data_IF_453948027981
#
_entry.id   IF_453948027981
#
_cell.length_a   1.000
_cell.length_b   1.000
_cell.length_c   1.000
_cell.angle_alpha   90.00
_cell.angle_beta   90.00
_cell.angle_gamma   90.00
#
_symmetry.space_group_name_H-M   'P 1'
#
loop_
_entity.id
_entity.type
_entity.pdbx_description
1 polymer ?
#
# COMPACT_ATOMS: atom_id res chain seq x y z
N UNK A 1 17.26 34.19 -6.30
CA UNK A 1 15.77 33.84 -6.64
C UNK A 1 15.53 32.29 -6.48
N UNK A 2 14.98 32.16 -4.86
CA UNK A 2 15.05 30.69 -4.35
C UNK A 2 14.26 29.60 -5.36
N UNK A 3 14.67 28.78 -6.20
CA UNK A 3 13.73 27.86 -7.30
C UNK A 3 13.37 26.66 -6.26
N UNK A 4 11.98 26.52 -5.43
CA UNK A 4 11.94 25.70 -4.45
C UNK A 4 11.45 24.56 -5.36
N UNK A 5 11.43 24.14 -6.98
CA UNK A 5 11.59 23.30 -8.10
C UNK A 5 12.58 22.60 -7.87
N UNK A 6 12.19 20.93 -7.39
CA UNK A 6 13.95 19.94 -7.35
C UNK A 6 14.05 19.76 -5.76
N UNK A 7 13.84 20.33 -5.02
CA UNK A 7 14.10 19.74 -3.33
C UNK A 7 13.37 18.30 -3.05
N UNK A 8 11.93 18.57 -3.87
CA UNK A 8 11.28 16.97 -3.61
C UNK A 8 10.40 16.77 -4.93
N UNK A 9 10.16 15.54 -5.22
CA UNK A 9 9.71 14.68 -6.06
C UNK A 9 8.43 14.13 -6.03
N UNK A 10 7.12 14.78 -6.92
CA UNK A 10 6.12 13.25 -6.45
C UNK A 10 6.44 11.93 -6.99
N UNK A 11 7.61 12.01 -7.83
CA UNK A 11 7.84 10.34 -8.01
C UNK A 11 8.37 9.27 -7.32
N UNK A 12 9.00 10.36 -6.42
CA UNK A 12 9.53 9.45 -4.98
C UNK A 12 8.03 9.02 -3.90
N UNK A 13 7.72 9.84 -3.53
CA UNK A 13 6.66 9.63 -3.14
C UNK A 13 5.38 8.50 -3.56
N UNK A 14 5.20 8.24 -4.93
CA UNK A 14 4.98 7.63 -5.54
C UNK A 14 5.30 5.98 -5.99
N UNK A 15 6.49 6.40 -5.61
CA UNK A 15 7.72 4.53 -5.80
C UNK A 15 7.45 4.12 -4.07
N UNK A 16 7.52 5.39 -3.61
CA UNK A 16 6.93 4.94 -1.61
C UNK A 16 5.96 4.28 -1.70
N UNK A 17 4.64 4.43 -2.04
CA UNK A 17 3.61 4.15 -1.96
C UNK A 17 2.93 2.55 -2.96
N UNK A 18 4.09 2.58 -4.28
CA UNK A 18 4.07 1.58 -4.48
C UNK A 18 4.32 0.51 -4.01
N UNK A 19 5.37 0.52 -3.19
CA UNK A 19 6.23 -0.06 -2.47
C UNK A 19 5.35 -0.82 -1.13
N UNK A 20 4.79 0.20 -0.45
CA UNK A 20 3.69 -0.29 0.55
C UNK A 20 2.63 -1.15 0.23
N UNK A 21 2.15 -0.93 -1.09
CA UNK A 21 1.32 -1.57 -1.57
C UNK A 21 1.61 -2.51 -2.44
N UNK A 22 2.44 -2.86 -2.71
CA UNK A 22 3.40 -4.26 -3.31
C UNK A 22 3.51 -5.33 -2.43
N UNK A 23 4.02 -6.42 -3.06
CA UNK A 23 4.64 -7.74 -1.66
C UNK A 23 3.17 -8.37 -1.49
N UNK A 24 2.71 -8.71 -2.46
CA UNK A 24 1.22 -9.28 -1.61
C UNK A 24 0.03 -8.75 -0.80
N UNK A 25 0.16 -7.26 -0.75
CA UNK A 25 0.00 -6.00 0.20
C UNK A 25 0.15 -6.86 1.40
N UNK A 26 1.56 -6.88 1.58
CA UNK A 26 2.22 -7.31 2.89
C UNK A 26 1.66 -6.30 3.63
N UNK A 27 1.90 -5.02 3.92
CA UNK A 27 2.46 -3.82 4.68
C UNK A 27 0.28 -3.66 5.29
N UNK A 28 -0.67 -4.14 4.30
CA UNK A 28 -2.08 -3.98 4.54
C UNK A 28 -2.52 -5.26 5.80
N UNK A 29 -1.65 -6.69 5.22
CA UNK A 29 -2.08 -7.76 6.29
C UNK A 29 -1.60 -7.82 7.18
N UNK A 30 -0.71 -7.04 7.35
CA UNK A 30 0.23 -6.96 9.10
C UNK A 30 0.04 -5.92 9.85
N UNK A 31 -0.52 -4.57 8.73
CA UNK A 31 -0.89 -3.53 10.04
C UNK A 31 -2.41 -2.81 9.50
N UNK A 32 -3.32 -4.03 9.01
CA UNK A 32 -4.63 -3.18 9.31
C UNK A 32 -5.46 -3.65 10.41
N UNK A 33 -4.74 -4.95 11.11
CA UNK A 33 -4.91 -5.03 12.87
C UNK A 33 -3.78 -5.24 13.57
N UNK A 34 -2.71 -4.46 13.90
CA UNK A 34 -1.43 -4.47 14.07
C UNK A 34 -1.76 -4.24 16.38
N UNK A 35 -1.98 -5.01 17.04
CA UNK A 35 -2.18 -5.11 18.13
C UNK A 35 -3.64 -4.09 18.68
N UNK A 36 -4.58 -4.55 18.13
CA UNK A 36 -6.17 -3.93 18.11
C UNK A 36 -6.41 -2.66 17.47
N UNK A 37 -5.07 -2.36 16.75
CA UNK A 37 -5.03 -0.37 16.05
C UNK A 37 -5.51 -1.19 14.25
N UNK A 38 -6.09 -0.39 13.61
CA UNK A 38 -5.80 -0.30 12.36
C UNK A 38 -4.53 0.86 11.87
N UNK A 39 -3.26 0.27 11.69
CA UNK A 39 -1.68 1.34 11.47
C UNK A 39 -2.11 1.15 10.15
N UNK A 40 -2.59 0.76 9.01
CA UNK A 40 -2.49 0.84 7.48
C UNK A 40 -3.05 2.11 7.77
N UNK A 41 -4.50 2.15 7.78
CA UNK A 41 -5.34 3.70 7.52
C UNK A 41 -4.48 4.91 8.08
N UNK A 42 -3.50 4.86 9.39
CA UNK A 42 -2.72 5.88 9.11
C UNK A 42 -1.28 6.61 8.01
N UNK A 43 -1.06 5.13 8.12
CA UNK A 43 0.21 5.06 6.80
C UNK A 43 -0.61 5.66 5.40
N UNK A 44 -1.76 5.49 5.07
CA UNK A 44 -2.24 6.16 3.87
C UNK A 44 -2.46 7.56 4.44
N UNK A 45 -2.84 7.78 5.31
CA UNK A 45 -3.29 9.11 5.85
C UNK A 45 -1.30 9.81 5.54
N UNK A 46 -0.30 9.24 6.07
CA UNK A 46 0.58 9.78 6.03
C UNK A 46 1.11 10.00 4.41
N UNK A 47 0.84 9.12 3.65
CA UNK A 47 1.22 8.79 2.03
C UNK A 47 0.20 10.15 1.39
N UNK A 48 -0.99 10.28 2.21
CA UNK A 48 -1.76 11.26 1.03
C UNK A 48 -1.04 12.84 1.50
N UNK A 49 -1.18 13.00 2.94
CA UNK A 49 -0.36 14.01 2.87
C UNK A 49 0.76 14.88 2.48
N UNK A 50 1.57 14.03 2.67
CA UNK A 50 3.21 13.66 2.15
C UNK A 50 2.77 14.31 0.17
N UNK A 51 1.77 13.72 -0.05
CA UNK A 51 1.78 13.83 -1.81
C UNK A 51 1.16 15.19 -2.28
N UNK A 52 -0.04 15.72 -1.16
CA UNK A 52 -0.50 17.00 -1.31
C UNK A 52 0.66 17.75 -1.29
N UNK A 53 1.55 18.09 -0.25
CA UNK A 53 2.19 18.74 -0.05
C UNK A 53 3.36 18.99 -0.78
N UNK A 54 4.17 17.71 -1.41
CA UNK A 54 5.19 17.59 -2.53
C UNK A 54 4.53 18.12 -3.71
N UNK A 55 3.25 17.55 -4.07
CA UNK A 55 2.91 18.42 -5.44
C UNK A 55 2.58 20.13 -5.40
N UNK A 56 1.99 20.85 -3.86
CA UNK A 56 1.81 22.01 -3.75
C UNK A 56 3.44 22.64 -4.07
N UNK A 57 4.54 21.90 -3.69
CA UNK A 57 6.15 22.46 -3.49
C UNK A 57 6.65 22.32 -5.03
N UNK A 58 5.65 21.50 -5.54
CA UNK A 58 6.89 21.16 -6.81
C UNK A 58 6.13 22.49 -8.02
N UNK A 59 4.61 22.61 -7.46
CA UNK A 59 4.08 23.65 -8.45
C UNK A 59 4.58 24.95 -7.59
N UNK A 60 4.84 25.60 -6.57
CA UNK A 60 4.54 26.45 -5.92
C UNK A 60 5.15 27.25 -7.07
N UNK A 61 4.25 29.05 -7.21
CA UNK A 61 5.61 29.70 -7.54
C UNK A 61 6.36 30.73 -7.32
N UNK A 62 7.19 31.24 -7.88
CA UNK A 62 8.33 32.60 -7.51
C UNK A 62 7.69 33.08 -6.34
N UNK A 63 8.75 33.02 -5.14
CA UNK A 63 8.40 33.99 -4.23
C UNK A 63 7.75 35.64 -4.76
N UNK A 64 6.47 36.23 -4.52
CA UNK A 64 6.11 37.12 -4.77
C UNK A 64 7.34 38.64 -4.39
N UNK A 65 7.07 39.70 -4.78
CA UNK A 65 7.85 40.96 -4.96
C UNK A 65 7.06 41.19 -3.18
N UNK A 66 5.87 41.74 -3.46
CA UNK A 66 4.82 42.36 -2.56
C UNK A 66 5.35 41.38 -1.21
N UNK A 67 5.19 42.09 -0.09
CA UNK A 67 5.40 41.35 0.73
C UNK A 67 4.49 40.37 1.88
N UNK A 68 3.16 41.25 1.67
CA UNK A 68 2.29 40.51 2.02
C UNK A 68 2.03 39.53 1.42
N UNK A 69 1.58 39.52 0.26
CA UNK A 69 2.02 37.49 -0.57
C UNK A 69 2.76 37.19 -0.67
N UNK A 70 4.21 37.65 -0.13
CA UNK A 70 5.07 36.62 -0.07
C UNK A 70 5.33 36.42 1.43
N UNK A 71 4.94 37.02 2.81
CA UNK A 71 4.47 35.91 3.68
C UNK A 71 3.39 34.91 3.68
N UNK A 72 2.43 35.16 2.99
CA UNK A 72 1.71 33.75 2.97
C UNK A 72 2.17 33.02 2.08
N UNK A 73 2.86 33.11 1.32
CA UNK A 73 3.66 32.07 -0.15
C UNK A 73 4.34 31.41 0.95
N UNK A 74 5.75 31.86 2.22
CA UNK A 74 6.25 31.15 2.97
C UNK A 74 5.42 30.88 4.20
N UNK A 75 4.09 30.92 4.42
CA UNK A 75 3.42 29.93 5.27
C UNK A 75 2.73 29.09 5.13
N UNK A 76 2.73 29.16 3.41
CA UNK A 76 1.97 27.68 2.57
C UNK A 76 2.74 26.43 2.65
N UNK A 77 4.48 26.86 2.53
CA UNK A 77 5.63 26.70 2.38
C UNK A 77 5.74 25.88 4.16
N UNK A 78 5.73 26.51 5.00
CA UNK A 78 6.00 26.03 6.07
C UNK A 78 5.16 25.12 6.23
N UNK A 79 4.04 25.19 6.23
CA UNK A 79 2.73 24.31 6.57
C UNK A 79 3.16 22.82 5.83
N UNK A 80 3.37 22.88 4.49
CA UNK A 80 3.21 21.39 3.71
C UNK A 80 4.91 21.34 3.87
N UNK A 81 5.69 21.91 4.51
CA UNK A 81 6.97 21.29 5.48
C UNK A 81 6.67 20.58 6.60
N UNK A 82 5.90 20.78 7.66
CA UNK A 82 5.04 20.64 8.64
C UNK A 82 4.30 18.99 8.55
N UNK A 83 3.54 19.20 7.46
CA UNK A 83 2.70 18.47 7.47
C UNK A 83 3.34 16.86 6.42
N UNK A 84 5.03 17.09 5.99
CA UNK A 84 5.90 16.22 5.15
C UNK A 84 6.04 15.63 6.88
N UNK A 85 6.84 16.35 7.65
CA UNK A 85 7.73 16.45 9.16
C UNK A 85 6.36 15.37 9.76
N UNK A 86 5.41 15.31 10.17
CA UNK A 86 4.16 15.03 10.89
C UNK A 86 4.37 14.08 10.22
N UNK A 87 4.21 13.31 9.09
CA UNK A 87 3.73 12.31 8.72
C UNK A 87 4.73 11.03 8.32
N UNK A 88 6.42 12.06 8.30
CA UNK A 88 7.48 11.27 8.45
C UNK A 88 7.60 10.67 9.67
N UNK A 89 7.28 11.38 10.54
CA UNK A 89 7.56 10.91 12.08
C UNK A 89 6.11 9.53 12.32
N UNK A 90 4.91 10.01 12.10
CA UNK A 90 4.50 8.90 11.86
C UNK A 90 4.58 7.46 11.35
N UNK A 91 5.26 7.67 10.19
CA UNK A 91 5.73 6.74 9.85
C UNK A 91 6.69 6.07 9.67
N UNK A 92 8.07 6.95 10.52
CA UNK A 92 9.13 6.18 11.47
C UNK A 92 8.27 5.20 12.90
N UNK A 93 7.13 5.65 13.25
CA UNK A 93 6.97 4.90 14.68
C UNK A 93 6.23 3.43 14.41
N UNK A 94 5.41 3.55 12.61
CA UNK A 94 4.98 2.84 12.20
C UNK A 94 6.16 1.31 12.40
N UNK A 95 6.73 1.78 11.18
CA UNK A 95 7.65 0.65 10.45
C UNK A 95 8.89 0.61 11.37
N UNK A 96 9.47 1.14 11.95
CA UNK A 96 11.18 1.79 12.76
C UNK A 96 11.17 1.77 14.34
N UNK A 97 10.53 2.29 14.61
CA UNK A 97 10.10 2.53 15.69
C UNK A 97 9.03 3.36 16.83
N UNK A 98 8.85 2.58 17.65
CA UNK A 98 7.23 3.32 18.23
C UNK A 98 7.93 4.19 19.18
N UNK A 99 8.97 4.38 19.51
CA UNK A 99 9.60 4.61 21.00
C UNK A 99 10.89 5.96 20.99
N UNK A 100 11.02 5.58 19.79
CA UNK A 100 12.32 7.06 19.16
C UNK A 100 11.03 7.84 18.23
N UNK A 101 11.75 9.42 18.35
CA UNK A 101 11.52 10.03 17.48
C UNK A 101 12.77 10.35 16.75
N UNK A 102 12.38 10.29 15.08
CA UNK A 102 13.40 10.42 14.19
C UNK A 102 14.17 12.19 14.33
N UNK A 103 15.66 12.37 13.97
CA UNK A 103 16.23 13.36 14.29
C UNK A 103 16.12 14.52 15.38
N UNK A 104 15.89 13.74 16.19
CA UNK A 104 15.79 14.29 18.03
C UNK A 104 17.10 14.28 18.10
N UNK A 105 17.77 15.73 18.56
CA UNK A 105 18.67 16.13 18.87
C UNK A 105 19.85 17.06 17.96
N UNK A 106 19.21 16.96 16.34
CA UNK A 106 20.09 17.52 15.90
C UNK A 106 20.05 18.35 15.23
N UNK A 107 21.28 19.07 14.39
CA UNK A 107 21.15 20.71 14.55
C UNK A 107 22.17 20.96 13.49
N UNK A 108 21.33 20.86 12.07
CA UNK A 108 21.84 20.65 10.84
C UNK A 108 21.30 21.17 10.24
N UNK A 109 20.04 21.61 10.03
CA UNK A 109 19.75 22.73 8.87
C UNK A 109 19.62 24.17 9.80
N UNK A 110 19.61 24.64 10.94
CA UNK A 110 19.66 26.07 10.95
C UNK A 110 20.60 26.55 11.24
N UNK A 111 21.76 27.24 10.63
CA UNK A 111 22.55 27.72 11.40
C UNK A 111 22.24 28.83 11.68
N UNK A 112 21.47 30.17 11.41
CA UNK A 112 21.09 31.28 12.19
C UNK A 112 20.25 31.28 13.27
N UNK A 113 20.05 30.26 14.07
CA UNK A 113 18.79 29.90 14.73
C UNK A 113 18.94 30.99 16.54
N UNK A 114 17.93 31.55 16.22
CA UNK A 114 18.14 32.43 17.75
C UNK A 114 17.93 31.60 19.06
N UNK A 115 17.70 30.74 18.82
CA UNK A 115 17.56 29.90 20.24
C UNK A 115 18.75 28.59 20.14
N UNK A 116 19.70 29.10 20.27
CA UNK A 116 20.95 27.87 20.47
C UNK A 116 20.99 26.36 21.08
N UNK A 117 20.10 26.53 22.43
CA UNK A 117 19.70 24.76 22.60
C UNK A 117 18.59 24.49 21.89
N UNK A 118 18.04 24.83 20.90
CA UNK A 118 17.14 24.04 20.03
C UNK A 118 17.38 23.01 18.81
N UNK A 119 17.04 21.62 19.22
CA UNK A 119 17.33 21.27 18.09
C UNK A 119 16.33 21.67 16.82
N UNK A 120 16.62 20.96 15.65
CA UNK A 120 16.64 21.47 14.31
C UNK A 120 14.86 20.76 14.37
N UNK A 121 14.64 20.05 15.05
CA UNK A 121 12.24 19.78 15.06
C UNK A 121 12.16 20.56 15.76
N UNK A 122 12.73 21.49 16.92
CA UNK A 122 12.03 22.30 17.79
C UNK A 122 12.44 23.56 17.20
N UNK A 123 13.09 24.03 17.01
CA UNK A 123 13.51 25.60 16.04
C UNK A 123 12.74 25.57 14.89
N UNK A 124 12.46 24.54 14.22
CA UNK A 124 11.19 24.35 13.09
C UNK A 124 10.03 24.77 13.75
N UNK A 125 9.64 24.29 14.95
CA UNK A 125 8.29 24.56 15.47
C UNK A 125 8.34 25.63 15.82
N UNK A 126 9.12 26.49 16.50
CA UNK A 126 9.82 28.01 16.46
C UNK A 126 9.30 29.07 15.41
N UNK A 127 9.86 28.42 14.65
CA UNK A 127 9.61 29.20 13.11
C UNK A 127 8.46 29.48 12.65
N UNK A 128 8.11 28.07 12.72
CA UNK A 128 5.85 28.18 12.36
C UNK A 128 5.32 28.81 12.93
N UNK A 129 5.63 28.79 14.75
CA UNK A 129 4.77 29.91 15.62
C UNK A 129 5.01 31.29 15.10
N UNK A 130 6.18 31.95 14.79
CA UNK A 130 6.55 33.10 14.97
C UNK A 130 5.85 33.29 13.39
N UNK A 131 6.01 32.45 12.34
CA UNK A 131 6.00 32.91 10.94
C UNK A 131 5.08 32.85 10.71
N UNK A 132 3.78 32.44 11.05
CA UNK A 132 2.39 32.32 10.70
C UNK A 132 1.38 31.48 11.70
N UNK A 133 2.02 30.59 12.38
CA UNK A 133 0.82 30.00 13.21
C UNK A 133 0.00 29.84 14.54
N UNK A 134 1.00 31.18 14.93
CA UNK A 134 0.63 31.51 16.43
C UNK A 134 1.49 32.39 16.94
N UNK A 135 1.74 33.44 15.87
CA UNK A 135 2.35 34.72 16.14
C UNK A 135 2.33 35.12 17.95
N UNK A 136 1.19 35.38 18.21
CA UNK A 136 0.44 35.90 18.95
C UNK A 136 0.57 35.33 20.83
N UNK A 137 1.27 33.79 20.40
CA UNK A 137 0.98 33.00 22.04
C UNK A 137 2.63 32.40 21.65
N UNK A 138 3.78 33.19 21.70
CA UNK A 138 4.88 32.19 22.06
C UNK A 138 5.39 31.98 23.35
N UNK A 139 5.98 31.26 23.90
CA UNK A 139 6.24 30.54 25.02
C UNK A 139 7.80 30.13 24.73
N UNK A 140 8.76 31.15 25.09
CA UNK A 140 10.12 31.24 24.49
C UNK A 140 10.69 31.56 25.85
N UNK A 141 12.06 30.37 26.12
CA UNK A 141 12.65 31.15 27.47
C UNK A 141 12.20 31.29 28.67
N UNK A 142 11.35 30.76 28.72
CA UNK A 142 10.74 31.20 30.47
C UNK A 142 9.65 32.77 30.21
N UNK A 143 9.98 33.20 29.47
CA UNK A 143 9.16 34.70 28.89
C UNK A 143 7.73 34.28 27.71
N UNK A 144 7.04 35.20 27.98
CA UNK A 144 6.17 35.17 27.00
C UNK A 144 6.23 36.42 25.50
N UNK A 145 6.13 36.42 24.94
CA UNK A 145 6.80 36.85 23.71
C UNK A 145 5.52 36.80 22.29
N UNK A 146 5.41 38.02 21.66
CA UNK A 146 4.59 37.98 20.19
C UNK A 146 5.56 38.50 19.29
N UNK A 147 5.04 37.58 18.20
CA UNK A 147 5.95 38.35 16.81
C UNK A 147 4.95 39.06 16.03
N UNK A 148 5.72 40.22 15.78
CA UNK A 148 4.85 41.49 14.60
C UNK A 148 4.99 40.13 13.56
N UNK A 149 4.35 41.08 12.11
CA UNK A 149 4.16 40.69 10.73
C UNK A 149 5.52 40.47 10.52
N UNK A 150 5.40 39.32 9.34
CA UNK A 150 7.02 39.15 8.46
C UNK A 150 7.06 40.13 7.55
N UNK A 151 8.73 40.89 7.81
CA UNK A 151 9.28 41.92 6.77
C UNK A 151 10.21 41.41 6.62
N UNK A 152 10.73 42.37 5.49
CA UNK A 152 12.28 42.56 4.65
C UNK A 152 13.20 43.73 5.17
N UNK A 153 13.85 42.98 5.97
CA UNK A 153 14.84 43.37 6.87
C UNK A 153 16.19 44.39 5.62
N UNK A 154 16.01 45.64 5.73
CA UNK A 154 17.27 46.01 4.91
C UNK A 154 18.93 46.44 5.43
N UNK A 155 18.92 45.31 6.43
CA UNK A 155 19.88 45.34 7.08
C UNK A 155 20.26 43.73 7.53
N UNK A 156 19.91 42.68 6.85
CA UNK A 156 20.14 41.66 7.05
C UNK A 156 19.69 40.46 5.60
N UNK A 157 20.47 40.12 5.48
CA UNK A 157 20.48 38.99 4.36
C UNK A 157 19.34 37.73 4.10
N UNK A 158 18.43 37.69 5.73
CA UNK A 158 17.14 36.96 5.39
C UNK A 158 16.48 37.19 5.04
N UNK A 159 15.42 35.90 4.31
CA UNK A 159 14.48 36.17 3.43
C UNK A 159 13.22 37.26 4.10
N UNK A 160 13.38 36.78 5.26
CA UNK A 160 11.84 37.60 6.51
C UNK A 160 12.23 37.76 7.27
N UNK A 161 12.48 38.69 8.44
CA UNK A 161 12.56 38.83 9.61
C UNK A 161 10.46 38.77 10.47
N UNK A 162 11.14 39.06 11.80
CA UNK A 162 9.82 39.17 12.62
C UNK A 162 10.66 39.37 13.97
N UNK A 163 10.37 41.06 14.53
CA UNK A 163 10.40 41.49 15.96
C UNK A 163 9.46 40.32 16.95
N UNK A 164 10.39 40.15 17.85
CA UNK A 164 9.37 39.24 19.38
C UNK A 164 9.61 39.92 20.31
N UNK A 165 8.33 40.49 20.27
CA UNK A 165 8.02 41.66 21.40
C UNK A 165 8.00 40.96 23.02
N UNK A 166 8.99 41.45 23.98
CA UNK A 166 8.07 40.96 25.66
C UNK A 166 7.06 41.24 25.84
N UNK A 167 6.77 40.26 26.83
CA UNK A 167 5.36 40.93 27.61
C UNK A 167 6.17 41.63 29.04
N UNK A 168 6.89 41.14 29.38
CA UNK A 168 7.88 41.54 30.53
C UNK A 168 8.31 43.01 30.20
N UNK A 169 8.39 44.39 31.44
CA UNK A 169 8.32 45.68 31.26
C UNK A 169 10.28 45.46 31.36
N UNK A 170 11.01 46.54 30.77
CA UNK A 170 12.26 46.65 30.68
C UNK A 170 13.03 45.73 30.04
N UNK A 171 12.30 44.46 29.26
CA UNK A 171 12.69 43.43 28.80
C UNK A 171 13.10 43.59 27.29
N UNK A 172 14.30 43.63 26.81
CA UNK A 172 14.46 43.83 25.36
C UNK A 172 13.88 42.93 24.10
N UNK A 173 13.20 43.36 23.18
CA UNK A 173 12.66 42.57 22.09
C UNK A 173 14.01 41.48 21.25
N UNK A 174 13.33 41.17 20.93
CA UNK A 174 14.08 40.44 19.96
C UNK A 174 14.15 39.90 18.55
N UNK A 175 14.90 39.63 17.76
CA UNK A 175 14.90 39.61 15.88
C UNK A 175 14.94 38.42 15.64
N UNK A 176 13.93 37.27 15.16
CA UNK A 176 13.78 35.99 14.73
C UNK A 176 14.32 36.55 13.44
N UNK A 177 15.30 36.20 12.31
CA UNK A 177 15.52 35.92 10.86
C UNK A 177 15.00 34.25 10.33
N UNK A 178 14.38 34.51 9.32
CA UNK A 178 14.23 33.39 8.64
C UNK A 178 14.98 33.41 6.93
N UNK A 179 15.97 31.89 6.92
CA UNK A 179 16.13 31.41 5.81
C UNK A 179 15.57 30.93 5.01
N UNK A 180 15.16 30.85 3.72
CA UNK A 180 13.86 29.58 2.81
C UNK A 180 15.27 29.03 2.49
N UNK A 181 16.67 28.64 2.22
CA UNK A 181 17.44 27.46 2.06
C UNK A 181 17.55 26.88 3.37
N UNK A 182 17.06 27.06 4.35
CA UNK A 182 17.81 26.34 5.99
C UNK A 182 16.37 25.24 5.66
N UNK A 183 15.07 26.05 5.73
CA UNK A 183 13.72 25.19 5.31
C UNK A 183 14.03 24.00 4.33
N UNK A 184 14.39 24.79 3.64
CA UNK A 184 14.67 23.72 2.17
C UNK A 184 15.60 22.54 2.57
N UNK A 185 16.72 22.68 3.06
CA UNK A 185 17.30 21.86 3.94
C UNK A 185 16.63 20.55 4.70
N UNK A 186 16.04 21.64 5.48
CA UNK A 186 15.23 20.72 6.37
C UNK A 186 14.00 19.75 6.02
N UNK A 187 13.06 20.39 4.88
CA UNK A 187 12.32 19.40 3.89
C UNK A 187 13.35 18.30 3.46
N UNK A 188 14.55 18.88 2.78
CA UNK A 188 15.32 17.97 2.56
C UNK A 188 15.52 16.27 2.89
N UNK A 189 16.09 16.66 3.92
CA UNK A 189 16.11 15.96 5.34
C UNK A 189 15.34 14.94 5.57
N UNK A 190 13.71 15.62 5.52
CA UNK A 190 13.01 15.21 5.92
C UNK A 190 12.21 13.96 4.86
N UNK A 191 12.29 14.73 3.68
CA UNK A 191 12.07 13.84 2.79
C UNK A 191 12.85 12.42 2.45
N UNK A 192 13.80 12.87 2.22
CA UNK A 192 14.91 11.30 1.63
C UNK A 192 14.81 10.82 2.85
N UNK A 193 14.55 11.13 3.99
CA UNK A 193 14.27 9.56 5.13
C UNK A 193 13.30 8.91 4.98
N UNK A 194 12.25 9.07 3.96
CA UNK A 194 11.29 8.32 3.50
C UNK A 194 12.22 6.78 2.58
N UNK A 195 13.69 6.84 2.31
CA UNK A 195 14.26 6.14 1.81
C UNK A 195 14.73 4.87 3.01
N UNK A 196 14.92 5.68 4.05
CA UNK A 196 15.32 4.93 5.18
C UNK A 196 13.95 3.97 5.63
N UNK A 197 12.85 4.24 5.58
CA UNK A 197 11.14 3.89 5.64
C UNK A 197 11.52 2.78 5.17
N UNK A 198 11.50 2.82 3.64
CA UNK A 198 11.45 2.15 2.42
C UNK A 198 12.49 0.54 2.92
N UNK A 199 13.89 0.69 3.02
CA UNK A 199 14.79 -0.07 3.89
C UNK A 199 14.02 -1.13 4.73
N UNK A 200 13.62 -0.17 5.91
CA UNK A 200 12.79 -0.80 6.82
C UNK A 200 11.83 -1.81 6.48
N UNK A 201 10.90 -1.18 5.82
CA UNK A 201 9.43 -1.90 4.72
C UNK A 201 10.15 -3.19 4.51
N UNK A 202 11.18 -3.37 2.97
CA UNK A 202 11.57 -4.57 2.81
C UNK A 202 12.19 -5.29 3.72
N UNK A 203 12.93 -4.82 4.79
CA UNK A 203 13.42 -5.74 5.75
C UNK A 203 13.02 -6.45 6.57
N UNK A 204 11.45 -5.99 6.93
CA UNK A 204 10.39 -6.50 7.76
C UNK A 204 9.99 -7.28 6.59
N UNK A 205 9.37 -7.19 5.49
CA UNK A 205 9.34 -8.02 4.44
C UNK A 205 9.61 -9.52 4.41
N UNK A 206 10.94 -9.51 3.86
CA UNK A 206 12.05 -10.53 3.96
C UNK A 206 12.08 -11.50 5.38
N UNK A 207 12.03 -11.02 6.82
CA UNK A 207 12.02 -11.43 7.67
C UNK A 207 10.64 -12.41 7.96
N UNK A 208 9.31 -11.65 7.49
CA UNK A 208 8.11 -12.27 7.63
C UNK A 208 8.24 -13.46 6.80
N UNK A 209 8.63 -13.35 5.37
CA UNK A 209 8.70 -14.51 4.39
C UNK A 209 9.59 -15.59 5.30
N UNK A 210 10.73 -15.07 5.83
CA UNK A 210 12.00 -16.30 6.48
C UNK A 210 11.50 -16.89 7.56
N UNK A 211 10.51 -16.00 8.55
CA UNK A 211 9.68 -16.91 9.80
C UNK A 211 8.38 -17.50 9.27
N UNK A 212 7.73 -17.40 8.02
CA UNK A 212 6.77 -18.35 7.26
C UNK A 212 7.48 -19.24 7.02
N UNK A 213 8.17 -19.16 6.12
CA UNK A 213 8.56 -20.22 5.41
C UNK A 213 9.30 -21.67 6.02
N UNK A 214 9.93 -21.39 7.59
CA UNK A 214 10.18 -21.82 8.73
C UNK A 214 9.25 -23.02 9.17
N UNK A 215 7.91 -22.66 9.00
CA UNK A 215 6.93 -23.12 9.54
C UNK A 215 6.16 -23.99 8.25
N UNK A 216 6.42 -25.29 9.02
CA UNK A 216 5.99 -26.21 7.68
C UNK A 216 4.44 -26.69 7.41
N UNK A 217 3.82 -26.24 6.47
CA UNK A 217 2.69 -26.75 5.79
C UNK A 217 2.36 -28.26 6.33
N UNK A 218 1.26 -28.51 6.94
CA UNK A 218 1.10 -30.21 7.23
C UNK A 218 1.04 -30.53 5.57
N UNK A 219 1.45 -32.29 5.34
CA UNK A 219 1.29 -32.88 4.51
C UNK A 219 0.07 -33.88 4.52
N UNK A 220 -1.00 -34.12 3.57
CA UNK A 220 -1.79 -35.18 3.85
C UNK A 220 -1.85 -36.15 2.72
N UNK A 221 -1.67 -37.16 2.61
CA UNK A 221 -1.69 -38.08 1.22
C UNK A 221 -2.89 -37.51 0.35
N UNK A 222 -4.31 -37.59 1.39
CA UNK A 222 -5.44 -36.88 0.66
C UNK A 222 -5.44 -35.69 -0.02
N UNK A 223 -5.53 -35.32 -1.58
CA UNK A 223 -5.28 -34.54 -2.06
C UNK A 223 -6.80 -33.51 -1.50
N UNK A 224 -7.55 -33.80 -1.65
CA UNK A 224 -9.03 -32.48 -1.09
C UNK A 224 -8.57 -32.21 0.81
N UNK A 225 -8.13 -33.21 1.07
CA UNK A 225 -7.59 -32.31 2.64
C UNK A 225 -6.49 -31.60 2.75
N UNK A 226 -5.34 -32.18 1.58
CA UNK A 226 -4.40 -31.34 1.78
C UNK A 226 -4.76 -29.84 1.33
N UNK A 227 -6.04 -29.68 -0.12
CA UNK A 227 -6.24 -28.16 -0.22
C UNK A 227 -6.72 -28.01 0.88
N UNK A 228 -7.39 -28.43 1.55
CA UNK A 228 -8.13 -27.43 3.01
C UNK A 228 -7.00 -26.62 3.44
N UNK A 229 -5.75 -27.79 3.84
CA UNK A 229 -5.14 -26.98 4.97
C UNK A 229 -4.42 -25.93 3.85
N UNK A 230 -4.11 -26.12 2.34
CA UNK A 230 -3.69 -25.14 1.61
C UNK A 230 -4.62 -24.01 1.98
N UNK A 231 -5.88 -24.10 1.68
CA UNK A 231 -6.62 -22.50 1.83
C UNK A 231 -6.55 -22.03 3.16
N UNK A 232 -6.10 -22.64 4.38
CA UNK A 232 -5.91 -22.29 5.52
C UNK A 232 -4.77 -21.57 5.53
N UNK A 233 -3.34 -22.32 4.89
CA UNK A 233 -2.30 -21.82 5.06
C UNK A 233 -2.36 -20.31 4.08
N UNK A 234 -2.87 -20.50 2.90
CA UNK A 234 -3.06 -19.45 1.72
C UNK A 234 -3.44 -17.72 2.86
N UNK A 235 -4.47 -18.12 3.35
CA UNK A 235 -4.78 -17.07 4.14
C UNK A 235 -3.98 -16.08 5.23
N UNK A 236 -2.86 -16.99 6.05
CA UNK A 236 -2.10 -17.10 7.11
C UNK A 236 -0.60 -16.12 5.77
N UNK A 237 -0.77 -16.75 4.78
CA UNK A 237 0.83 -16.40 4.12
C UNK A 237 0.07 -15.25 2.71
N UNK A 238 0.05 -14.05 3.36
CA UNK A 238 -0.65 -13.08 2.56
C UNK A 238 -1.96 -13.02 2.35
N UNK A 239 -2.25 -13.83 2.26
CA UNK A 239 -4.13 -14.17 1.70
C UNK A 239 -4.54 -13.49 0.21
N UNK A 240 -3.55 -14.27 -0.78
CA UNK A 240 -3.14 -13.78 -1.65
C UNK A 240 -4.37 -14.38 -3.13
N UNK A 241 -5.24 -13.03 -3.42
CA UNK A 241 -6.08 -13.19 -4.17
C UNK A 241 -5.94 -14.81 -5.75
N UNK A 242 -5.07 -14.76 -5.90
CA UNK A 242 -4.70 -15.66 -7.32
C UNK A 242 -5.00 -17.26 -6.26
N UNK A 243 -3.99 -17.10 -5.55
CA UNK A 243 -3.59 -18.34 -4.87
C UNK A 243 -5.42 -19.08 -4.03
N UNK A 244 -5.95 -17.90 -3.48
CA UNK A 244 -7.00 -18.58 -3.19
C UNK A 244 -8.04 -18.99 -3.96
N UNK A 245 -7.80 -18.44 -5.18
CA UNK A 245 -9.16 -18.91 -6.32
C UNK A 245 -8.60 -20.29 -6.50
N UNK A 246 -7.30 -19.86 -7.48
CA UNK A 246 -6.52 -21.29 -7.29
C UNK A 246 -6.62 -22.60 -6.88
N UNK A 247 -6.81 -22.65 -4.99
CA UNK A 247 -7.10 -23.27 -4.38
C UNK A 247 -8.94 -23.54 -4.30
N UNK A 248 -9.46 -22.51 -3.81
CA UNK A 248 -10.88 -22.85 -4.86
C UNK A 248 -11.31 -23.75 -5.59
N UNK A 249 -10.94 -22.92 -6.47
CA UNK A 249 -11.15 -24.05 -7.94
C UNK A 249 -10.95 -25.43 -7.90
N UNK A 250 -9.35 -25.83 -7.24
CA UNK A 250 -9.21 -27.28 -7.04
C UNK A 250 -9.97 -27.78 -6.00
N UNK A 251 -10.55 -27.32 -5.14
CA UNK A 251 -11.38 -28.07 -3.92
C UNK A 251 -12.82 -28.19 -4.73
N UNK A 252 -13.17 -27.55 -5.60
CA UNK A 252 -14.43 -27.30 -6.37
C UNK A 252 -14.48 -29.01 -7.61
N UNK A 253 -13.37 -29.15 -7.84
CA UNK A 253 -13.35 -29.77 -8.82
C UNK A 253 -12.94 -31.66 -7.98
N UNK A 254 -12.14 -31.89 -6.87
CA UNK A 254 -11.78 -32.51 -5.96
C UNK A 254 -13.56 -33.16 -5.25
N UNK A 255 -14.25 -32.28 -4.47
CA UNK A 255 -15.09 -32.07 -3.84
C UNK A 255 -16.37 -32.61 -4.69
N UNK A 256 -16.37 -32.50 -6.12
CA UNK A 256 -17.39 -32.68 -6.82
C UNK A 256 -18.01 -34.21 -7.23
N UNK A 257 -19.00 -35.24 -6.64
CA UNK A 257 -19.66 -36.37 -6.70
C UNK A 257 -20.14 -36.35 -8.47
N UNK A 258 -19.52 -37.37 -8.42
CA UNK A 258 -20.05 -38.03 -10.25
C UNK A 258 -20.61 -39.06 -10.19
N UNK A 259 -21.93 -38.43 -10.62
CA UNK A 259 -22.90 -39.56 -11.22
C UNK A 259 -22.79 -40.32 -12.08
N UNK A 260 -22.24 -39.66 -13.55
CA UNK A 260 -22.39 -40.22 -14.71
C UNK A 260 -20.98 -41.31 -14.82
N UNK A 261 -21.02 -42.85 -14.53
CA UNK A 261 -20.19 -43.79 -14.81
C UNK A 261 -19.46 -43.47 -16.07
N UNK A 262 -19.69 -43.07 -17.29
CA UNK A 262 -19.12 -42.82 -18.56
C UNK A 262 -17.92 -41.46 -18.01
N UNK A 263 -18.16 -40.43 -17.00
CA UNK A 263 -17.53 -39.49 -16.81
C UNK A 263 -16.33 -39.99 -15.95
N UNK A 264 -16.70 -40.68 -14.75
CA UNK A 264 -15.95 -40.92 -13.78
C UNK A 264 -14.52 -41.28 -14.38
N UNK A 265 -13.56 -42.06 -15.50
CA UNK A 265 -12.65 -42.54 -15.68
C UNK A 265 -11.80 -40.81 -16.44
N UNK A 266 -12.46 -40.23 -16.93
CA UNK A 266 -12.15 -39.01 -18.03
C UNK A 266 -11.78 -37.91 -16.27
N UNK A 267 -12.99 -38.00 -15.30
CA UNK A 267 -12.68 -36.95 -14.21
C UNK A 267 -11.52 -37.41 -13.12
N UNK A 268 -11.11 -38.53 -12.76
CA UNK A 268 -10.47 -39.35 -12.87
C UNK A 268 -8.87 -39.12 -13.13
N UNK A 269 -8.53 -38.95 -14.17
CA UNK A 269 -7.65 -38.32 -15.35
C UNK A 269 -7.16 -37.06 -15.30
N UNK A 270 -8.48 -36.48 -15.07
CA UNK A 270 -8.17 -34.86 -15.08
C UNK A 270 -7.72 -34.64 -13.06
N UNK A 271 -8.47 -35.38 -12.50
CA UNK A 271 -7.67 -34.80 -11.10
C UNK A 271 -6.07 -35.47 -10.88
N UNK A 272 -5.88 -36.84 -11.32
CA UNK A 272 -4.81 -36.86 -11.20
C UNK A 272 -3.83 -36.06 -12.31
N UNK A 273 -4.29 -35.18 -13.09
CA UNK A 273 -3.47 -34.29 -13.55
C UNK A 273 -3.08 -32.92 -13.18
N UNK A 274 -3.85 -33.21 -11.99
CA UNK A 274 -3.87 -31.64 -11.25
C UNK A 274 -3.09 -31.90 -9.55
N UNK A 275 -2.41 -33.14 -9.31
CA UNK A 275 -1.64 -33.38 -8.29
C UNK A 275 -0.21 -32.69 -8.50
N UNK A 276 0.49 -32.41 -9.79
CA UNK A 276 1.47 -31.64 -9.76
C UNK A 276 1.20 -30.05 -8.77
N UNK A 277 -0.45 -29.41 -9.26
CA UNK A 277 -0.48 -28.38 -9.21
C UNK A 277 -0.61 -28.04 -7.46
N UNK A 278 -1.36 -28.74 -6.77
CA UNK A 278 -1.37 -29.13 -5.39
C UNK A 278 -0.14 -28.90 -4.72
N UNK A 279 1.20 -29.93 -5.05
CA UNK A 279 2.15 -29.90 -5.03
C UNK A 279 2.73 -28.24 -5.28
N UNK A 280 2.95 -28.11 -6.42
CA UNK A 280 3.47 -26.64 -6.72
C UNK A 280 2.23 -25.24 -5.42
N UNK A 281 1.57 -25.21 -5.66
CA UNK A 281 1.20 -23.88 -4.60
C UNK A 281 1.60 -24.44 -3.16
N UNK A 282 1.51 -25.41 -2.65
CA UNK A 282 2.36 -25.69 -1.50
C UNK A 282 3.76 -25.44 -1.06
N UNK A 283 4.47 -25.92 -2.30
CA UNK A 283 5.43 -25.07 -2.42
C UNK A 283 5.87 -23.90 -2.42
N UNK A 284 5.42 -23.19 -3.46
CA UNK A 284 5.43 -21.42 -3.28
C UNK A 284 4.70 -21.25 -1.97
N UNK A 285 3.63 -21.90 -1.18
CA UNK A 285 3.33 -20.81 -0.20
C UNK A 285 4.06 -21.48 0.90
N UNK A 286 4.79 -22.67 1.20
CA UNK A 286 6.07 -22.71 1.81
C UNK A 286 7.02 -21.98 2.02
N UNK A 287 7.49 -21.43 0.49
CA UNK A 287 8.88 -20.73 -0.07
C UNK A 287 8.48 -19.05 0.70
N UNK A 288 7.33 -19.18 1.20
CA UNK A 288 6.57 -17.84 0.37
C UNK A 288 6.98 -16.67 -0.87
N UNK A 289 6.69 -17.57 -1.92
CA UNK A 289 7.17 -16.75 -3.18
C UNK A 289 5.90 -16.96 -4.38
N UNK A 290 5.08 -16.21 -4.03
CA UNK A 290 4.08 -15.81 -4.30
C UNK A 290 3.96 -15.70 -6.15
N UNK A 291 3.79 -16.59 -6.97
CA UNK A 291 4.10 -16.53 -8.23
C UNK A 291 2.95 -17.14 -9.40
N UNK A 292 2.99 -16.68 -10.60
CA UNK A 292 2.01 -17.42 -11.41
C UNK A 292 2.58 -19.01 -11.34
N UNK A 293 0.99 -19.88 -11.39
CA UNK A 293 1.61 -21.34 -11.25
C UNK A 293 1.86 -21.63 -12.80
N UNK A 294 3.14 -22.58 -12.70
CA UNK A 294 3.90 -22.94 -14.01
C UNK A 294 2.82 -24.35 -14.57
N UNK A 295 2.26 -25.20 -13.59
CA UNK A 295 1.50 -26.53 -14.02
C UNK A 295 0.29 -26.05 -14.33
N UNK A 296 -0.38 -24.76 -14.32
CA UNK A 296 -1.47 -24.26 -14.82
C UNK A 296 -1.82 -23.43 -15.82
N UNK A 297 -0.78 -22.71 -16.28
CA UNK A 297 -0.15 -22.04 -17.77
C UNK A 297 -0.85 -23.09 -18.94
N UNK A 298 -0.71 -24.18 -19.50
CA UNK A 298 -1.24 -25.15 -19.86
C UNK A 298 -2.42 -25.70 -19.57
N UNK A 299 -3.53 -26.06 -18.77
CA UNK A 299 -4.58 -26.67 -18.36
C UNK A 299 -5.69 -25.47 -19.27
N UNK A 300 -4.83 -24.07 -19.48
CA UNK A 300 -5.60 -23.40 -20.62
C UNK A 300 -4.91 -23.74 -22.04
N UNK A 301 -4.90 -24.84 -22.78
CA UNK A 301 -4.60 -25.12 -23.91
C UNK A 301 -5.92 -24.90 -24.69
N UNK A 302 -5.51 -23.80 -25.81
CA UNK A 302 -6.47 -23.06 -26.59
C UNK A 302 -7.70 -23.69 -27.23
N UNK A 303 -8.54 -24.35 -26.62
CA UNK A 303 -9.36 -25.04 -27.08
C UNK A 303 -10.37 -24.27 -28.10
N UNK A 304 -10.78 -24.34 -29.22
CA UNK A 304 -11.86 -23.79 -29.52
C UNK A 304 -12.74 -23.42 -29.27
N UNK A 305 -13.25 -24.33 -28.23
CA UNK A 305 -14.26 -24.27 -27.05
C UNK A 305 -14.52 -22.96 -26.41
N UNK A 306 -13.08 -22.47 -26.11
CA UNK A 306 -12.72 -21.06 -25.00
C UNK A 306 -13.74 -20.26 -25.92
N UNK A 307 -13.19 -20.13 -27.29
CA UNK A 307 -13.09 -18.79 -28.12
C UNK A 307 -14.91 -19.03 -28.73
N UNK A 308 -15.18 -20.27 -29.23
CA UNK A 308 -17.03 -20.31 -29.13
C UNK A 308 -17.76 -20.09 -27.78
N UNK A 309 -17.19 -20.12 -26.66
CA UNK A 309 -17.96 -19.73 -25.19
C UNK A 309 -17.18 -18.31 -24.56
N UNK A 310 -16.90 -17.13 -25.54
CA UNK A 310 -16.32 -15.96 -24.72
C UNK A 310 -17.50 -15.13 -24.38
N UNK A 311 -18.78 -15.70 -23.96
CA UNK A 311 -19.62 -14.98 -23.52
C UNK A 311 -20.69 -16.02 -22.47
N UNK A 312 -20.42 -16.78 -22.83
CA UNK A 312 -21.28 -18.07 -21.91
C UNK A 312 -20.47 -18.28 -20.32
N UNK A 313 -18.77 -18.40 -21.69
CA UNK A 313 -18.01 -18.92 -19.82
C UNK A 313 -18.00 -18.04 -18.65
N UNK A 314 -17.79 -16.63 -19.00
CA UNK A 314 -17.25 -15.20 -17.86
C UNK A 314 -18.94 -15.71 -17.10
N UNK A 315 -20.41 -15.37 -17.53
CA UNK A 315 -21.42 -15.62 -17.46
C UNK A 315 -21.71 -16.68 -16.08
N UNK A 316 -21.25 -17.74 -17.28
CA UNK A 316 -21.27 -19.36 -15.93
C UNK A 316 -19.96 -18.81 -14.18
N UNK A 317 -19.34 -18.70 -14.95
CA UNK A 317 -18.03 -18.77 -13.31
C UNK A 317 -18.81 -17.71 -12.80
N UNK A 318 -19.09 -16.20 -12.92
CA UNK A 318 -19.55 -14.99 -12.44
C UNK A 318 -21.17 -16.08 -11.32
N UNK A 319 -21.87 -16.97 -11.82
CA UNK A 319 -22.80 -17.58 -11.31
C UNK A 319 -22.07 -18.67 -10.15
N UNK A 320 -21.23 -19.56 -11.01
CA UNK A 320 -20.56 -20.37 -9.80
C UNK A 320 -19.93 -19.67 -8.68
N UNK A 321 -19.04 -18.58 -8.85
CA UNK A 321 -18.52 -17.67 -7.80
C UNK A 321 -19.46 -17.33 -6.85
N UNK A 322 -20.37 -16.35 -7.32
CA UNK A 322 -21.96 -15.77 -6.64
C UNK A 322 -22.74 -16.47 -5.90
N UNK A 323 -22.85 -17.44 -6.77
CA UNK A 323 -24.39 -18.12 -6.29
C UNK A 323 -25.38 -17.57 -6.31
N UNK A 324 -25.53 -16.39 -6.97
CA UNK A 324 -26.39 -15.62 -7.64
C UNK A 324 -27.56 -16.22 -8.53
N UNK A 325 -28.76 -15.95 -8.33
CA UNK A 325 -29.14 -16.76 -9.70
C UNK A 325 -29.25 -15.57 -11.03
N UNK A 326 -29.07 -16.99 -11.92
CA UNK A 326 -28.86 -15.88 -13.26
C UNK A 326 -30.46 -16.68 -14.25
N UNK A 327 -30.79 -15.47 -14.65
CA UNK A 327 -32.03 -15.63 -15.90
C UNK A 327 -31.82 -16.85 -16.94
N UNK A 328 -30.33 -16.30 -17.13
CA UNK A 328 -30.22 -16.83 -18.59
C UNK A 328 -28.98 -18.15 -18.28
N UNK A 329 -29.27 -18.90 -17.16
CA UNK A 329 -28.20 -20.13 -17.05
C UNK A 329 -28.67 -21.25 -17.72
N UNK A 330 -30.09 -21.63 -17.78
CA UNK A 330 -30.07 -22.77 -18.51
C UNK A 330 -30.00 -22.60 -20.38
N UNK A 331 -30.18 -21.34 -20.48
CA UNK A 331 -29.42 -21.19 -22.20
C UNK A 331 -28.17 -21.39 -22.31
N UNK A 332 -27.31 -21.23 -20.81
CA UNK A 332 -25.81 -21.59 -21.03
C UNK A 332 -24.95 -22.80 -20.91
N UNK A 333 -26.33 -23.45 -19.88
CA UNK A 333 -26.00 -25.18 -19.95
C UNK A 333 -27.01 -26.09 -21.09
N UNK A 334 -27.93 -25.50 -22.02
CA UNK A 334 -28.23 -26.17 -23.23
C UNK A 334 -27.20 -25.31 -24.34
N UNK A 335 -26.65 -24.51 -24.28
CA UNK A 335 -25.12 -24.20 -25.15
C UNK A 335 -24.14 -25.53 -25.11
N UNK A 336 -23.48 -25.57 -23.53
CA UNK A 336 -22.78 -26.89 -23.84
C UNK A 336 -22.88 -27.40 -24.06
N UNK A 337 -24.46 -28.26 -23.55
CA UNK A 337 -25.07 -29.61 -24.34
C UNK A 337 -24.57 -29.63 -25.59
N UNK A 338 -25.47 -28.94 -26.48
CA UNK A 338 -25.40 -28.91 -27.94
C UNK A 338 -24.05 -28.87 -28.54
N UNK A 339 -23.10 -27.97 -28.03
CA UNK A 339 -21.58 -28.12 -29.02
C UNK A 339 -21.19 -29.17 -28.34
N UNK A 340 -21.41 -29.85 -27.15
CA UNK A 340 -20.25 -31.13 -26.93
C UNK A 340 -21.44 -32.20 -27.57
N UNK A 341 -22.55 -32.30 -28.08
CA UNK A 341 -23.16 -33.30 -28.44
C UNK A 341 -23.61 -33.87 -26.97
N UNK A 342 -24.10 -33.61 -26.10
CA UNK A 342 -24.53 -34.04 -24.90
C UNK A 342 -23.36 -35.08 -24.45
N UNK A 343 -22.41 -34.93 -24.53
CA UNK A 343 -21.24 -35.55 -23.65
C UNK A 343 -21.04 -35.93 -22.19
N UNK A 344 -21.43 -34.39 -21.82
CA UNK A 344 -21.52 -33.68 -20.30
C UNK A 344 -22.58 -33.87 -19.80
N UNK A 345 -23.31 -33.90 -20.49
CA UNK A 345 -24.75 -33.44 -19.86
C UNK A 345 -25.04 -32.76 -18.86
N UNK A 346 -25.00 -31.66 -19.32
CA UNK A 346 -25.09 -30.10 -17.67
C UNK A 346 -26.42 -29.97 -17.56
N UNK A 347 -26.70 -30.16 -16.32
CA UNK A 347 -28.02 -30.09 -15.73
C UNK A 347 -28.32 -28.75 -14.38
N UNK A 348 -29.72 -28.21 -14.18
CA UNK A 348 -29.38 -26.99 -13.56
C UNK A 348 -29.75 -27.51 -12.24
N UNK A 349 -30.09 -29.10 -12.23
CA UNK A 349 -30.14 -29.74 -11.01
C UNK A 349 -28.57 -30.02 -10.30
N UNK A 350 -27.93 -30.29 -10.88
CA UNK A 350 -26.50 -30.72 -11.02
C UNK A 350 -26.07 -29.99 -9.71
N UNK A 351 -25.38 -30.38 -8.48
CA UNK A 351 -24.74 -30.02 -7.40
C UNK A 351 -23.54 -28.85 -8.41
N UNK A 352 -23.44 -27.28 -7.43
CA UNK A 352 -22.43 -26.72 -8.02
C UNK A 352 -20.73 -27.24 -8.53
N UNK A 353 -20.29 -27.84 -7.74
CA UNK A 353 -19.36 -28.60 -8.17
C UNK A 353 -18.88 -29.46 -9.10
N UNK A 354 -19.96 -29.91 -9.07
CA UNK A 354 -20.42 -30.99 -10.48
C UNK A 354 -20.62 -30.45 -11.60
N UNK A 355 -20.93 -29.21 -12.03
CA UNK A 355 -21.18 -28.78 -13.45
C UNK A 355 -20.15 -27.82 -13.34
N UNK A 356 -19.08 -27.03 -12.19
CA UNK A 356 -17.99 -26.96 -12.55
C UNK A 356 -16.81 -27.76 -13.21
N UNK A 357 -16.84 -28.95 -12.54
CA UNK A 357 -15.88 -30.07 -12.35
C UNK A 357 -16.17 -30.49 -14.37
N UNK A 358 -17.72 -30.70 -14.56
CA UNK A 358 -17.66 -31.09 -16.50
C UNK A 358 -17.84 -30.05 -16.89
N UNK A 359 -17.66 -28.19 -16.78
CA UNK A 359 -17.43 -27.52 -18.28
C UNK A 359 -15.37 -27.53 -18.21
N UNK A 360 -14.55 -27.80 -16.84
CA UNK A 360 -13.69 -27.94 -16.55
C UNK A 360 -12.87 -29.16 -17.54
N UNK A 361 -13.57 -30.34 -17.23
CA UNK A 361 -13.29 -31.31 -18.35
C UNK A 361 -13.70 -31.01 -19.57
N UNK A 362 -14.64 -30.05 -19.98
CA UNK A 362 -15.04 -30.17 -21.24
C UNK A 362 -13.83 -28.92 -22.05
N UNK A 363 -13.49 -28.10 -21.31
CA UNK A 363 -12.81 -27.03 -21.63
C UNK A 363 -11.25 -28.23 -22.06
N UNK A 364 -11.02 -28.75 -20.94
CA UNK A 364 -9.24 -29.54 -21.16
C UNK A 364 -9.46 -30.43 -21.74
N UNK A 365 -10.23 -31.55 -22.59
CA UNK A 365 -10.52 -32.59 -23.32
C UNK A 365 -11.06 -31.99 -24.96
N UNK A 366 -11.03 -31.02 -25.14
CA UNK A 366 -11.38 -30.34 -26.37
C UNK A 366 -12.85 -31.28 -26.99
N UNK A 367 -13.33 -30.86 -28.16
CA UNK A 367 -13.89 -31.87 -28.63
C UNK A 367 -12.65 -32.28 -29.89
N UNK A 368 -12.48 -34.01 -29.70
CA UNK A 368 -11.98 -34.80 -30.62
C UNK A 368 -12.58 -35.19 -31.74
#
# INVERSE_FOLDING_TARGET
MVKMKGIVSDKKISDFRDLVNSNSKFVYHIYKDKGGKNLFNLVCSCMDWISVSVRHLENAPELDSNIDVKCMQVYSLISSIDLILESVKQLHRVFVNEKTEPFKGEKLCFHNRLIEREDDNTYFKTLRACFGAHPVSLNQLDSKRFASWPFKSLLKKADLTVHLFSREVDEEDLTLDLYINELLEFLRTRYEYLDEIAEKIQALFKKHQTDLSKQAIETKPDPLEQLYILRSESKKRLDNDYYNGEIEDLIMIFEAEITNIELVALANSYRKSLLPAIEEIKTNLQSMNIVDLKVGSDLGSSSDLRKEFIYELPKFYSWIYTGRNDALLEFYIERFNDVTNHKFNFSEIDERNLTFLKVKLMLATGLQ
#
